data_IF_879843267869
#
_entry.id   IF_879843267869
#
_cell.length_a   1.000
_cell.length_b   1.000
_cell.length_c   1.000
_cell.angle_alpha   90.00
_cell.angle_beta   90.00
_cell.angle_gamma   90.00
#
_symmetry.space_group_name_H-M   'P 1'
#
loop_
_entity.id
_entity.type
_entity.pdbx_description
1 polymer ?
#
# COMPACT_ATOMS: atom_id res chain seq x y z
N UNK A 1 -11.33 -5.21 -12.69
CA UNK A 1 -10.87 -4.21 -11.08
C UNK A 1 -9.41 -3.51 -10.99
N UNK A 2 -9.43 -2.79 -10.28
CA UNK A 2 -8.55 -2.28 -9.93
C UNK A 2 -8.67 -1.85 -8.39
N UNK A 3 -8.02 -2.68 -7.22
CA UNK A 3 -8.02 -2.34 -5.86
C UNK A 3 -7.18 -1.17 -5.53
N UNK A 4 -7.81 -0.01 -4.73
CA UNK A 4 -7.47 1.18 -4.38
C UNK A 4 -7.58 1.22 -2.86
N UNK A 5 -6.44 1.54 -2.30
CA UNK A 5 -6.70 2.08 -0.83
C UNK A 5 -6.04 3.24 -0.38
N UNK A 6 -6.47 3.72 0.61
CA UNK A 6 -5.57 5.16 1.16
C UNK A 6 -5.05 4.67 2.03
N UNK A 7 -4.13 4.97 2.75
CA UNK A 7 -2.95 4.34 4.19
C UNK A 7 -2.39 6.18 4.10
N UNK A 8 -1.49 5.83 6.03
CA UNK A 8 -0.73 6.79 6.34
C UNK A 8 0.59 5.67 6.56
N UNK A 9 1.71 5.75 5.81
CA UNK A 9 3.13 5.77 5.48
C UNK A 9 3.71 6.81 6.29
N UNK A 10 4.77 5.86 7.24
CA UNK A 10 5.62 6.75 7.59
C UNK A 10 7.41 6.70 6.73
N UNK A 11 7.13 8.20 6.11
CA UNK A 11 8.68 7.65 5.25
C UNK A 11 9.41 8.96 5.80
N UNK A 12 10.49 8.42 6.09
CA UNK A 12 11.87 9.32 6.36
C UNK A 12 11.18 9.95 7.56
N UNK A 13 10.38 9.50 8.70
CA UNK A 13 9.69 9.52 10.32
C UNK A 13 8.50 10.88 10.33
N UNK A 14 8.34 11.12 8.63
CA UNK A 14 6.90 11.81 8.85
C UNK A 14 6.03 10.94 8.20
N UNK A 15 4.75 10.87 8.85
CA UNK A 15 3.69 10.76 8.33
C UNK A 15 3.12 11.42 7.13
N UNK A 16 2.67 10.59 5.88
CA UNK A 16 2.01 11.36 4.86
C UNK A 16 0.92 9.94 4.49
N UNK A 17 -0.27 10.83 3.78
CA UNK A 17 -1.19 9.85 3.14
C UNK A 17 -0.50 9.22 1.87
N UNK A 18 -0.81 8.55 1.35
CA UNK A 18 -0.50 7.51 0.07
C UNK A 18 -1.70 7.05 -0.38
N UNK A 19 -1.91 7.13 -1.32
CA UNK A 19 -3.28 6.43 -2.15
C UNK A 19 -2.18 5.55 -2.95
N UNK A 20 -2.92 3.96 -2.70
CA UNK A 20 -1.97 3.38 -3.76
C UNK A 20 -3.70 2.21 -4.65
N UNK A 21 -2.89 2.56 -5.93
CA UNK A 21 -3.65 1.56 -6.36
C UNK A 21 -3.00 0.49 -7.14
N UNK A 22 -3.83 -0.64 -7.51
CA UNK A 22 -3.04 -2.03 -8.14
C UNK A 22 -4.06 -2.43 -8.44
N UNK A 23 -3.21 -3.46 -9.53
CA UNK A 23 -3.76 -4.54 -10.37
C UNK A 23 -4.34 -5.59 -9.59
N UNK A 24 -4.07 -5.86 -8.52
CA UNK A 24 -4.13 -7.05 -7.73
C UNK A 24 -5.37 -7.02 -7.14
N UNK A 25 -6.31 -7.78 -6.84
CA UNK A 25 -7.95 -7.94 -6.86
C UNK A 25 -7.65 -8.88 -5.87
N UNK A 26 -6.96 -9.28 -5.25
CA UNK A 26 -7.51 -10.08 -3.96
C UNK A 26 -6.89 -9.23 -2.67
N UNK A 27 -7.31 -9.06 -1.34
CA UNK A 27 -6.81 -8.22 -0.39
C UNK A 27 -5.56 -9.28 0.02
N UNK A 28 -5.57 -10.79 0.53
CA UNK A 28 -4.38 -10.82 0.88
C UNK A 28 -3.00 -10.43 -0.16
N UNK A 29 -3.00 -10.53 -1.30
CA UNK A 29 -2.33 -10.05 -2.13
C UNK A 29 -2.31 -8.96 -2.05
N UNK A 30 -3.12 -7.98 -1.86
CA UNK A 30 -2.80 -6.68 -1.97
C UNK A 30 -2.21 -6.15 -0.28
N UNK A 31 -2.05 -6.83 0.45
CA UNK A 31 -1.80 -7.00 2.13
C UNK A 31 -0.12 -7.06 1.59
N UNK A 32 0.40 -8.49 1.24
CA UNK A 32 1.25 -8.48 0.96
C UNK A 32 2.22 -7.81 -0.18
N UNK A 33 1.84 -7.37 -1.02
CA UNK A 33 2.38 -6.31 -1.86
C UNK A 33 2.26 -4.86 -1.40
N UNK A 34 1.67 -4.24 -0.54
CA UNK A 34 1.54 -3.07 0.51
C UNK A 34 2.80 -3.73 1.37
N UNK A 35 2.78 -4.57 2.59
CA UNK A 35 4.00 -4.90 3.17
C UNK A 35 5.26 -4.60 2.56
N UNK A 36 5.73 -5.74 1.36
CA UNK A 36 6.54 -5.49 0.62
C UNK A 36 7.03 -3.95 -0.42
N UNK A 37 6.27 -3.09 0.09
CA UNK A 37 6.74 -1.34 -0.78
C UNK A 37 7.54 -0.98 0.32
N UNK A 38 7.54 -1.31 1.79
CA UNK A 38 7.49 -0.72 3.04
C UNK A 38 8.74 -1.45 3.70
N UNK A 39 9.11 -2.92 3.15
CA UNK A 39 9.97 -3.57 3.55
C UNK A 39 11.87 -3.46 2.64
N UNK A 40 12.36 -3.17 3.38
CA UNK A 40 13.91 -2.60 2.70
C UNK A 40 14.85 -3.67 2.80
#
# INVERSE_FOLDING_TARGET
PLLSANGLAIIKGKKREVKIETSVTSVSDFVEAFEGLFKE
#
